data_IF_031626124709
#
_entry.id   IF_031626124709
#
_cell.length_a   1.000
_cell.length_b   1.000
_cell.length_c   1.000
_cell.angle_alpha   90.00
_cell.angle_beta   90.00
_cell.angle_gamma   90.00
#
_symmetry.space_group_name_H-M   'P 1'
#
loop_
_entity.id
_entity.type
_entity.pdbx_description
1 polymer ?
#
# COMPACT_ATOMS: atom_id res chain seq x y z
N UNK A 1 54.59 -0.24 64.44
CA UNK A 1 54.13 -1.50 64.51
C UNK A 1 53.13 -1.45 63.70
N UNK A 2 52.86 -1.84 62.75
CA UNK A 2 53.63 -2.95 61.36
C UNK A 2 52.67 -2.46 60.53
N UNK A 3 53.95 -1.92 59.31
CA UNK A 3 53.90 -2.47 57.88
C UNK A 3 53.42 -2.88 57.30
N UNK A 4 53.38 -2.06 56.01
CA UNK A 4 52.83 -2.31 54.58
C UNK A 4 51.82 -3.55 53.84
N UNK A 5 51.40 -3.24 52.98
CA UNK A 5 51.42 -3.42 51.47
C UNK A 5 50.13 -2.58 50.48
N UNK A 6 51.00 -2.38 49.64
CA UNK A 6 50.30 -1.60 48.48
C UNK A 6 50.78 -3.12 47.51
N UNK A 7 50.24 -3.10 45.83
CA UNK A 7 48.39 -3.13 45.75
C UNK A 7 48.51 -4.08 44.78
N UNK A 8 46.63 -4.49 44.71
CA UNK A 8 46.54 -5.62 43.89
C UNK A 8 46.00 -4.98 42.22
N UNK A 9 46.72 -5.00 41.41
CA UNK A 9 46.72 -5.09 40.03
C UNK A 9 46.00 -6.22 39.52
N UNK A 10 44.32 -5.79 39.62
CA UNK A 10 43.26 -6.52 38.83
C UNK A 10 43.57 -6.17 37.68
N UNK A 11 44.03 -7.16 36.52
CA UNK A 11 44.39 -7.23 34.94
C UNK A 11 42.09 -6.69 34.77
N UNK A 12 41.80 -5.99 34.54
CA UNK A 12 41.09 -5.95 33.30
C UNK A 12 40.55 -6.52 31.95
N UNK A 13 40.47 -8.10 31.98
CA UNK A 13 40.13 -8.59 30.76
C UNK A 13 38.95 -7.62 29.75
N UNK A 14 39.79 -7.64 28.45
CA UNK A 14 38.92 -6.84 27.90
C UNK A 14 37.81 -7.96 27.41
N UNK A 15 36.53 -7.17 27.91
CA UNK A 15 35.18 -7.74 27.47
C UNK A 15 34.97 -7.57 26.02
N UNK A 16 34.97 -8.79 25.78
CA UNK A 16 35.14 -9.19 24.61
C UNK A 16 33.40 -8.65 23.60
N UNK A 17 33.41 -7.59 22.68
CA UNK A 17 32.15 -7.12 22.01
C UNK A 17 31.54 -8.74 21.67
N UNK A 18 30.36 -8.75 22.61
CA UNK A 18 29.06 -9.83 22.39
C UNK A 18 28.87 -9.35 20.35
N UNK A 19 29.23 -10.23 19.55
CA UNK A 19 28.73 -10.08 18.28
C UNK A 19 27.34 -9.96 17.86
N UNK A 20 27.12 -8.86 17.67
CA UNK A 20 25.44 -8.73 17.03
C UNK A 20 25.22 -9.91 15.66
N UNK A 21 23.87 -9.96 15.31
CA UNK A 21 23.54 -10.74 14.47
C UNK A 21 24.19 -10.50 13.13
N UNK A 22 25.37 -12.31 13.30
CA UNK A 22 26.67 -12.17 11.68
C UNK A 22 24.81 -11.28 10.59
N UNK A 23 25.31 -10.49 9.75
CA UNK A 23 24.53 -10.25 8.67
C UNK A 23 24.69 -11.58 7.91
N UNK A 24 23.78 -12.26 6.99
CA UNK A 24 24.34 -13.47 6.02
C UNK A 24 25.43 -12.40 4.94
N UNK A 25 26.23 -13.00 4.66
CA UNK A 25 27.07 -12.29 3.69
C UNK A 25 26.35 -12.71 1.95
N UNK A 26 25.46 -13.08 2.36
CA UNK A 26 25.16 -13.82 0.86
C UNK A 26 23.57 -12.77 0.40
N UNK A 27 23.50 -11.53 0.58
CA UNK A 27 22.87 -10.90 -0.23
C UNK A 27 22.81 -10.76 -1.62
N UNK A 28 21.99 -11.24 -2.48
CA UNK A 28 22.32 -11.18 -3.75
C UNK A 28 21.21 -11.16 -4.87
N UNK A 29 21.12 -10.67 -5.90
CA UNK A 29 19.96 -10.49 -6.82
C UNK A 29 19.01 -11.24 -6.93
N UNK A 30 19.19 -12.79 -6.03
CA UNK A 30 17.97 -13.37 -6.20
C UNK A 30 17.11 -13.28 -5.04
N UNK A 31 17.21 -12.86 -4.03
CA UNK A 31 16.77 -12.31 -3.13
C UNK A 31 15.71 -11.06 -3.07
N UNK A 32 15.89 -10.40 -4.22
CA UNK A 32 15.14 -9.47 -4.55
C UNK A 32 13.86 -9.92 -5.29
N UNK A 33 12.40 -9.20 -4.86
CA UNK A 33 11.58 -10.02 -5.28
C UNK A 33 11.14 -8.90 -6.11
N UNK A 34 10.71 -8.84 -7.64
CA UNK A 34 9.51 -8.02 -8.00
C UNK A 34 7.88 -8.16 -7.98
N UNK A 35 7.35 -7.29 -7.54
CA UNK A 35 6.22 -7.51 -7.40
C UNK A 35 5.38 -6.65 -8.13
N UNK A 36 4.30 -7.71 -8.87
CA UNK A 36 3.01 -6.74 -9.93
C UNK A 36 2.33 -5.63 -8.65
N UNK A 37 1.72 -4.48 -9.17
CA UNK A 37 1.38 -3.79 -8.22
C UNK A 37 0.02 -3.95 -7.41
N UNK A 38 -0.67 -4.95 -7.97
CA UNK A 38 -2.09 -5.49 -7.21
C UNK A 38 -1.19 -6.65 -6.30
N UNK A 39 -0.42 -7.14 -6.81
CA UNK A 39 0.59 -8.29 -5.78
C UNK A 39 0.99 -7.59 -4.42
N UNK A 40 1.44 -6.39 -5.16
CA UNK A 40 1.91 -5.80 -3.86
C UNK A 40 1.09 -4.82 -2.92
N UNK A 41 -0.18 -3.91 -2.94
CA UNK A 41 -1.25 -4.07 -2.46
C UNK A 41 -1.56 -4.92 -1.79
N UNK A 42 -1.94 -6.28 -2.04
CA UNK A 42 -2.36 -7.22 -1.00
C UNK A 42 -1.31 -7.69 -0.43
N UNK A 43 -0.26 -7.48 -0.40
CA UNK A 43 1.01 -8.08 0.59
C UNK A 43 1.20 -7.26 1.48
N UNK A 44 1.06 -5.41 1.58
CA UNK A 44 1.07 -4.45 2.20
C UNK A 44 -0.04 -3.73 2.20
N UNK A 45 -1.20 -4.34 2.17
CA UNK A 45 -2.59 -3.46 2.66
C UNK A 45 -2.66 -1.84 3.41
N UNK A 46 -2.05 -2.32 4.13
CA UNK A 46 -2.14 -0.98 5.54
C UNK A 46 -1.08 -0.23 4.52
N UNK A 47 -0.03 0.06 3.99
CA UNK A 47 -0.26 1.13 3.01
C UNK A 47 -0.89 1.80 2.05
N UNK A 48 -1.59 1.10 1.70
CA UNK A 48 -2.54 1.96 0.64
C UNK A 48 -3.74 1.74 1.60
N UNK A 49 -4.70 1.24 2.90
CA UNK A 49 -5.79 1.97 3.07
C UNK A 49 -5.86 1.96 4.15
N UNK A 50 -4.65 2.19 4.72
CA UNK A 50 -3.91 2.76 6.11
C UNK A 50 -3.79 1.71 7.43
N UNK A 51 -4.48 0.52 7.89
CA UNK A 51 -4.71 -0.58 8.47
C UNK A 51 -5.27 -1.49 8.25
N UNK A 52 -5.80 -2.72 8.71
CA UNK A 52 -6.34 -3.79 8.27
C UNK A 52 -7.50 -4.37 9.54
N UNK A 53 -8.37 -3.39 10.46
CA UNK A 53 -8.90 -3.17 11.28
C UNK A 53 -10.23 -2.14 10.49
N UNK A 54 -11.53 -2.72 11.66
CA UNK A 54 -12.53 -2.16 10.83
C UNK A 54 -12.50 -0.96 10.72
N UNK A 55 -11.11 0.21 10.65
CA UNK A 55 -11.32 1.34 10.03
C UNK A 55 -10.81 1.23 8.57
N UNK A 56 -9.98 0.46 8.62
CA UNK A 56 -9.50 -0.06 7.01
C UNK A 56 -10.36 -0.48 6.46
N UNK A 57 -11.04 -1.19 6.85
CA UNK A 57 -12.63 -2.11 6.36
C UNK A 57 -13.66 -0.90 5.79
N UNK A 58 -13.38 -0.09 6.06
CA UNK A 58 -14.79 1.03 5.89
C UNK A 58 -13.84 2.53 4.89
N UNK A 59 -12.50 2.21 4.78
CA UNK A 59 -12.00 2.98 4.05
C UNK A 59 -11.84 2.61 2.63
N UNK A 60 -11.97 1.35 2.87
CA UNK A 60 -12.27 1.04 0.96
C UNK A 60 -14.10 1.13 0.65
N UNK A 61 -14.71 1.28 1.54
CA UNK A 61 -15.86 2.44 0.98
C UNK A 61 -15.63 3.33 0.79
N UNK A 62 -14.97 4.42 1.65
CA UNK A 62 -15.09 5.61 1.48
C UNK A 62 -14.27 6.11 -0.01
N UNK A 63 -13.45 4.99 -0.23
CA UNK A 63 -12.16 5.25 -2.01
C UNK A 63 -13.55 5.44 -3.01
N UNK A 64 -14.56 4.77 -2.97
CA UNK A 64 -15.89 4.49 -3.88
C UNK A 64 -16.86 6.13 -3.74
N UNK A 65 -17.24 5.98 -2.49
CA UNK A 65 -17.74 7.28 -2.22
C UNK A 65 -17.00 8.45 -2.68
N UNK A 66 -15.69 8.67 -2.28
CA UNK A 66 -15.35 9.82 -2.63
C UNK A 66 -15.30 10.26 -3.60
N UNK A 67 -14.60 9.15 -4.70
CA UNK A 67 -14.69 9.03 -6.36
C UNK A 67 -16.19 9.69 -7.00
N UNK A 68 -17.52 9.02 -6.10
CA UNK A 68 -18.72 9.74 -6.70
C UNK A 68 -18.94 10.82 -6.17
N UNK A 69 -18.21 11.52 -5.10
CA UNK A 69 -18.61 12.69 -4.20
C UNK A 69 -17.48 13.70 -5.72
N UNK A 70 -16.78 13.41 -5.94
CA UNK A 70 -15.87 14.06 -6.75
C UNK A 70 -17.20 14.18 -8.11
N UNK A 71 -17.62 13.85 -8.55
CA UNK A 71 -18.29 13.51 -9.59
C UNK A 71 -19.97 14.99 -9.44
N UNK A 72 -20.17 14.83 -8.27
CA UNK A 72 -21.20 15.60 -7.76
C UNK A 72 -20.39 17.09 -7.16
N UNK A 73 -19.18 17.16 -6.98
CA UNK A 73 -18.49 18.75 -6.83
C UNK A 73 -18.14 19.21 -8.34
N UNK A 74 -18.37 18.49 -8.90
CA UNK A 74 -18.00 18.84 -10.47
C UNK A 74 -19.18 18.98 -11.13
N UNK A 75 -20.52 18.91 -10.59
CA UNK A 75 -21.66 19.53 -10.95
C UNK A 75 -22.43 18.42 -11.55
N UNK A 76 -21.73 17.26 -12.15
CA UNK A 76 -22.33 15.89 -12.97
C UNK A 76 -23.03 14.98 -12.27
N UNK A 77 -22.98 14.87 -11.14
CA UNK A 77 -23.82 14.25 -9.76
C UNK A 77 -24.92 14.83 -8.92
N UNK A 78 -25.86 14.14 -8.77
CA UNK A 78 -26.62 14.99 -7.80
C UNK A 78 -27.39 13.98 -7.15
N UNK A 79 -27.20 12.61 -7.07
CA UNK A 79 -27.79 11.72 -6.22
C UNK A 79 -26.70 10.73 -6.07
N UNK A 80 -26.13 10.37 -4.93
CA UNK A 80 -25.31 9.11 -4.35
C UNK A 80 -26.08 8.49 -3.27
N UNK A 81 -26.14 6.69 -3.69
CA UNK A 81 -26.63 6.16 -2.77
C UNK A 81 -25.77 5.13 -2.28
N UNK A 82 -25.72 4.29 -1.04
CA UNK A 82 -25.04 3.32 -0.41
C UNK A 82 -25.84 2.32 -0.18
N UNK A 83 -26.03 0.97 -0.47
CA UNK A 83 -26.33 -0.26 0.08
C UNK A 83 -25.30 -0.98 0.83
N UNK A 84 -25.68 -1.32 2.20
CA UNK A 84 -25.03 -2.43 2.64
C UNK A 84 -25.92 -3.92 2.65
N UNK A 85 -25.41 -4.83 1.76
CA UNK A 85 -26.10 -6.22 1.69
C UNK A 85 -25.74 -6.83 2.89
N UNK A 86 -26.85 -7.91 2.93
CA UNK A 86 -26.86 -8.99 4.01
C UNK A 86 -26.20 -10.04 3.77
N UNK A 87 -24.87 -9.90 2.51
CA UNK A 87 -23.97 -11.05 2.28
C UNK A 87 -22.76 -9.93 3.46
N UNK A 88 -22.90 -8.70 3.27
CA UNK A 88 -21.75 -7.96 3.93
C UNK A 88 -21.25 -7.01 2.67
N UNK A 89 -21.56 -7.50 1.56
CA UNK A 89 -21.04 -6.32 0.44
C UNK A 89 -21.12 -4.79 0.70
N UNK A 90 -20.75 -3.94 -0.37
CA UNK A 90 -21.27 -3.16 -0.26
C UNK A 90 -21.46 -1.81 -1.41
N UNK A 91 -22.79 -1.46 -2.29
CA UNK A 91 -22.72 -1.07 -3.07
C UNK A 91 -22.58 0.64 -3.07
N UNK A 92 -22.18 0.89 -3.84
CA UNK A 92 -22.02 2.63 -4.17
C UNK A 92 -22.61 3.05 -5.46
N UNK A 93 -23.36 3.80 -5.65
CA UNK A 93 -24.17 4.31 -7.12
C UNK A 93 -24.50 5.68 -7.02
N UNK A 94 -23.55 6.34 -8.35
CA UNK A 94 -24.00 7.89 -8.45
C UNK A 94 -24.71 7.90 -9.58
N UNK A 95 -25.31 8.83 -9.88
CA UNK A 95 -25.67 9.09 -11.11
C UNK A 95 -24.82 10.59 -12.10
N UNK A 96 -23.67 10.30 -12.04
CA UNK A 96 -22.37 11.03 -12.47
C UNK A 96 -22.31 10.50 -13.74
N UNK A 97 -21.10 10.87 -14.73
CA UNK A 97 -21.05 10.84 -16.09
C UNK A 97 -20.58 9.46 -16.36
N UNK A 98 -20.38 8.75 -15.32
CA UNK A 98 -19.54 7.17 -15.13
C UNK A 98 -18.26 6.76 -15.91
N UNK A 99 -17.49 6.25 -15.16
CA UNK A 99 -16.17 5.75 -15.41
C UNK A 99 -16.00 5.40 -17.46
N UNK A 100 -15.04 6.16 -17.84
CA UNK A 100 -15.51 6.01 -19.75
C UNK A 100 -15.02 4.47 -19.69
N UNK A 101 -15.50 4.12 -20.53
CA UNK A 101 -15.51 2.20 -21.06
C UNK A 101 -15.08 1.92 -22.35
N UNK A 102 -14.21 3.23 -22.98
CA UNK A 102 -13.34 3.02 -24.20
C UNK A 102 -11.95 2.31 -24.06
N UNK A 103 -11.54 2.09 -25.16
CA UNK A 103 -9.76 1.35 -25.33
C UNK A 103 -9.11 3.04 -25.04
N UNK A 104 -8.67 2.22 -23.95
CA UNK A 104 -7.54 3.61 -23.91
C UNK A 104 -5.81 3.31 -24.88
N UNK A 105 -5.72 3.94 -25.64
CA UNK A 105 -4.71 3.70 -26.75
C UNK A 105 -3.09 4.05 -26.15
N UNK A 106 -2.52 4.39 -25.25
CA UNK A 106 -1.31 4.14 -24.35
C UNK A 106 -1.12 3.17 -23.92
N UNK A 107 -1.94 3.03 -23.10
CA UNK A 107 -2.14 1.95 -22.20
C UNK A 107 -2.40 0.41 -22.62
N UNK A 108 -3.12 0.64 -23.68
CA UNK A 108 -3.13 -0.67 -24.53
C UNK A 108 -1.42 -0.95 -25.20
N UNK A 109 -1.12 -0.18 -25.71
CA UNK A 109 0.55 -0.20 -26.33
C UNK A 109 1.26 -0.58 -25.10
N UNK A 110 0.90 0.24 -24.22
CA UNK A 110 2.27 -0.56 -23.08
C UNK A 110 1.87 -2.09 -22.99
N UNK A 111 0.69 -2.43 -22.32
CA UNK A 111 0.27 -3.64 -21.91
C UNK A 111 0.37 -4.52 -23.13
N UNK A 112 0.62 -4.41 -24.33
CA UNK A 112 0.54 -5.18 -26.08
C UNK A 112 -0.94 -5.45 -25.96
N UNK A 113 -1.51 -5.66 -25.60
CA UNK A 113 -3.48 -5.69 -25.80
C UNK A 113 -4.54 -4.66 -25.64
N UNK A 114 -5.38 -4.54 -26.35
CA UNK A 114 -6.24 -3.80 -26.16
C UNK A 114 -6.84 -3.99 -24.38
N UNK A 115 -7.02 -2.70 -23.87
CA UNK A 115 -7.20 -2.39 -22.42
C UNK A 115 -8.08 -1.32 -22.41
N UNK A 116 -9.10 -1.29 -21.71
CA UNK A 116 -10.37 -0.20 -21.63
C UNK A 116 -9.58 0.60 -20.84
N UNK A 117 -10.65 1.54 -20.73
CA UNK A 117 -10.34 2.93 -19.53
C UNK A 117 -10.80 2.30 -18.00
N UNK A 118 -11.97 1.62 -18.39
CA UNK A 118 -12.50 1.06 -17.11
C UNK A 118 -11.76 0.05 -16.49
N UNK A 119 -10.94 -0.99 -17.35
CA UNK A 119 -9.97 -1.92 -16.76
C UNK A 119 -8.50 -1.26 -16.48
N UNK A 120 -8.49 -0.13 -17.20
CA UNK A 120 -6.99 0.63 -16.54
C UNK A 120 -7.06 0.90 -14.80
N UNK A 121 -8.16 1.88 -14.74
CA UNK A 121 -8.95 2.09 -13.56
C UNK A 121 -8.85 1.15 -12.57
N UNK A 122 -9.36 0.00 -12.89
CA UNK A 122 -8.87 -0.91 -11.85
C UNK A 122 -8.01 -1.61 -11.85
N UNK A 123 -7.17 -1.72 -12.84
CA UNK A 123 -6.14 -2.54 -12.67
C UNK A 123 -4.68 -2.21 -12.33
N UNK A 124 -4.63 -0.74 -12.70
CA UNK A 124 -3.05 -0.10 -12.77
C UNK A 124 -3.29 1.14 -11.70
N UNK A 125 -2.23 0.61 -11.02
CA UNK A 125 -1.99 1.88 -9.97
C UNK A 125 -1.61 3.35 -10.93
N UNK A 126 -1.41 4.35 -9.95
CA UNK A 126 -1.34 5.56 -10.68
C UNK A 126 -1.73 5.80 -11.80
N UNK A 127 -3.26 5.48 -12.15
CA UNK A 127 -3.62 5.76 -13.41
C UNK A 127 -5.13 6.13 -13.11
N UNK A 128 -5.69 7.61 -13.44
CA UNK A 128 -6.71 8.48 -13.49
C UNK A 128 -6.94 9.51 -13.87
N UNK A 129 -7.80 10.43 -13.87
CA UNK A 129 -8.37 11.54 -14.42
C UNK A 129 -7.56 12.95 -13.76
N UNK A 130 -7.44 12.74 -12.57
CA UNK A 130 -7.22 13.52 -11.36
C UNK A 130 -5.46 14.26 -10.85
N UNK A 131 -4.82 13.82 -12.16
CA UNK A 131 -3.55 14.57 -11.73
C UNK A 131 -3.28 15.55 -12.38
N UNK A 132 -4.22 16.66 -12.58
CA UNK A 132 -3.99 18.19 -13.08
C UNK A 132 -4.79 19.29 -11.75
#
# INVERSE_FOLDING_TARGET
MNEQQRPNHGDSEPEQPTAGPTANSDYSSEDLQHLSDLEHVRRRPAMHIGDVTPRGLHHLIYEVVDNSIDEAMAGFATHISVTIHTDGSVTVEDDGRGIPVEPHEDLSAELGREVSTLEGVMTVLKFGGKFK
#
